data_IF_612292653773
#
_entry.id   IF_612292653773
#
_cell.length_a   1.000
_cell.length_b   1.000
_cell.length_c   1.000
_cell.angle_alpha   90.00
_cell.angle_beta   90.00
_cell.angle_gamma   90.00
#
_symmetry.space_group_name_H-M   'P 1'
#
loop_
_entity.id
_entity.type
_entity.pdbx_description
1 polymer ?
#
# COMPACT_ATOMS: atom_id res chain seq x y z
N UNK A 1 -4.00 -2.94 -14.40
CA UNK A 1 -3.18 -2.01 -13.70
C UNK A 1 -4.12 -1.00 -13.72
N UNK A 2 -3.69 -0.38 -12.37
CA UNK A 2 -4.08 0.53 -11.46
C UNK A 2 -4.46 1.86 -11.84
N UNK A 3 -4.99 2.66 -11.87
CA UNK A 3 -5.48 4.05 -12.51
C UNK A 3 -4.98 4.97 -11.50
N UNK A 4 -4.35 5.81 -12.40
CA UNK A 4 -3.65 6.74 -11.23
C UNK A 4 -4.24 7.87 -12.03
N UNK A 5 -4.45 7.99 -13.74
CA UNK A 5 -5.61 9.49 -13.38
C UNK A 5 -6.75 8.67 -14.62
N UNK A 6 -7.33 9.34 -15.44
CA UNK A 6 -8.20 9.01 -16.16
C UNK A 6 -7.46 8.45 -17.49
N UNK A 7 -6.07 9.15 -17.97
CA UNK A 7 -5.25 8.63 -18.92
C UNK A 7 -4.18 7.90 -18.25
N UNK A 8 -3.79 7.78 -17.13
CA UNK A 8 -2.49 7.25 -16.70
C UNK A 8 -2.71 5.71 -15.65
N UNK A 9 -1.98 5.06 -16.09
CA UNK A 9 -2.15 3.49 -15.36
C UNK A 9 -0.47 3.36 -14.99
N UNK A 10 -0.54 2.69 -14.10
CA UNK A 10 0.14 1.65 -13.77
C UNK A 10 0.35 0.13 -12.90
N UNK A 11 1.31 -0.66 -12.69
CA UNK A 11 1.27 -1.74 -11.96
C UNK A 11 2.58 -1.84 -11.82
N UNK A 12 2.98 -2.78 -10.60
CA UNK A 12 4.33 -3.24 -9.89
C UNK A 12 4.63 -4.30 -10.47
N UNK A 13 5.29 -4.77 -11.56
CA UNK A 13 5.47 -6.12 -11.94
C UNK A 13 6.89 -6.86 -11.90
N UNK A 14 7.20 -8.05 -10.93
CA UNK A 14 8.56 -8.85 -10.80
C UNK A 14 8.48 -9.79 -12.09
N UNK A 15 9.82 -9.62 -12.87
CA UNK A 15 9.68 -10.82 -13.53
C UNK A 15 10.89 -11.45 -13.34
N UNK A 16 10.18 -13.17 -13.68
CA UNK A 16 10.90 -14.54 -13.50
C UNK A 16 12.43 -13.57 -14.09
N UNK A 17 13.26 -14.73 -13.49
CA UNK A 17 15.02 -14.49 -13.67
C UNK A 17 15.20 -15.69 -14.87
N UNK A 18 14.15 -16.32 -15.66
CA UNK A 18 14.42 -16.74 -17.12
C UNK A 18 12.80 -17.12 -17.39
N UNK A 19 12.74 -17.10 -18.70
CA UNK A 19 11.58 -17.91 -19.43
C UNK A 19 12.17 -18.52 -20.73
N UNK A 20 11.47 -19.56 -20.90
CA UNK A 20 11.67 -20.53 -21.91
C UNK A 20 11.72 -20.31 -23.44
N UNK A 21 11.44 -18.44 -23.49
CA UNK A 21 11.10 -17.69 -24.71
C UNK A 21 12.49 -16.80 -24.85
N UNK A 22 13.58 -16.66 -24.45
CA UNK A 22 14.98 -16.12 -24.63
C UNK A 22 15.07 -14.61 -23.55
N UNK A 23 14.26 -14.60 -22.90
CA UNK A 23 14.38 -13.54 -21.79
C UNK A 23 12.83 -12.84 -21.15
N UNK A 24 12.78 -12.09 -20.32
CA UNK A 24 11.65 -11.51 -19.94
C UNK A 24 11.12 -10.45 -20.54
N UNK A 25 10.08 -10.53 -21.27
CA UNK A 25 9.16 -9.25 -21.68
C UNK A 25 7.64 -9.40 -21.59
N UNK A 26 6.80 -8.35 -22.03
CA UNK A 26 6.03 -7.84 -21.80
C UNK A 26 5.34 -6.71 -22.72
N UNK A 27 3.92 -7.14 -23.36
CA UNK A 27 3.18 -6.14 -23.53
C UNK A 27 1.88 -5.83 -23.06
N UNK A 28 1.51 -4.71 -23.21
CA UNK A 28 -0.34 -4.02 -22.23
C UNK A 28 -0.98 -4.41 -23.58
N UNK A 29 -1.93 -5.06 -23.30
CA UNK A 29 -3.29 -5.77 -24.16
C UNK A 29 -4.35 -4.95 -23.29
N UNK A 30 -5.05 -4.34 -23.96
CA UNK A 30 -6.51 -3.56 -23.72
C UNK A 30 -7.75 -4.00 -23.68
N UNK A 31 -7.69 -5.75 -24.11
CA UNK A 31 -9.21 -6.04 -24.18
C UNK A 31 -8.75 -7.68 -23.92
N UNK A 32 -7.73 -8.17 -23.40
CA UNK A 32 -7.34 -9.44 -23.16
C UNK A 32 -7.37 -10.37 -24.12
N UNK A 33 -7.14 -10.23 -25.46
CA UNK A 33 -7.54 -10.57 -26.54
C UNK A 33 -6.31 -10.74 -27.63
N UNK A 34 -5.69 -9.76 -26.90
CA UNK A 34 -3.89 -9.37 -27.91
C UNK A 34 -4.35 -8.63 -29.16
N UNK A 35 -5.46 -8.25 -29.76
CA UNK A 35 -5.92 -7.40 -31.07
C UNK A 35 -5.74 -6.37 -30.60
N UNK A 36 -4.98 -5.42 -29.29
CA UNK A 36 -5.04 -3.89 -29.62
C UNK A 36 -3.81 -4.33 -28.14
N UNK A 37 -2.66 -4.12 -28.59
CA UNK A 37 -1.53 -4.61 -27.71
C UNK A 37 -0.56 -3.54 -27.76
N UNK A 38 0.58 -2.97 -26.85
CA UNK A 38 1.40 -1.86 -26.92
C UNK A 38 2.69 -2.38 -26.01
N UNK A 39 4.08 -2.25 -26.24
CA UNK A 39 4.30 -1.58 -27.57
C UNK A 39 3.90 -2.82 -28.87
N UNK A 40 3.90 -2.34 -29.99
CA UNK A 40 3.66 -2.93 -31.36
C UNK A 40 4.31 -4.72 -31.28
N UNK A 41 5.42 -4.22 -30.85
CA UNK A 41 6.63 -5.70 -30.26
C UNK A 41 6.84 -5.91 -28.81
N UNK A 42 6.98 -6.72 -29.06
CA UNK A 42 7.74 -7.39 -26.97
C UNK A 42 8.36 -6.34 -26.79
N UNK A 43 8.35 -5.52 -25.85
CA UNK A 43 9.19 -4.69 -24.50
C UNK A 43 10.04 -6.02 -23.60
N UNK A 44 11.29 -5.78 -24.28
CA UNK A 44 12.35 -6.60 -23.75
C UNK A 44 12.53 -5.91 -22.42
N UNK A 45 12.37 -6.99 -21.36
CA UNK A 45 13.31 -6.60 -19.77
C UNK A 45 14.62 -7.08 -19.45
N UNK A 46 15.18 -6.66 -18.43
CA UNK A 46 16.13 -7.81 -17.89
C UNK A 46 15.69 -8.81 -16.84
N UNK A 47 16.34 -10.52 -17.16
CA UNK A 47 15.59 -10.68 -16.45
C UNK A 47 15.70 -10.77 -14.59
N UNK A 48 14.98 -11.45 -13.98
CA UNK A 48 14.37 -11.19 -12.92
C UNK A 48 14.66 -9.76 -12.16
N UNK A 49 14.05 -8.98 -13.12
CA UNK A 49 13.76 -7.24 -12.43
C UNK A 49 12.65 -6.83 -12.59
N UNK A 50 12.74 -6.04 -11.44
CA UNK A 50 10.87 -6.06 -10.53
C UNK A 50 10.60 -4.35 -10.88
N UNK A 51 9.53 -4.02 -12.04
CA UNK A 51 9.64 -2.80 -12.45
C UNK A 51 8.35 -1.84 -11.95
N UNK A 52 8.11 -0.71 -11.85
CA UNK A 52 7.38 -0.08 -12.27
C UNK A 52 6.88 0.39 -14.03
N UNK A 53 6.08 -0.21 -14.34
CA UNK A 53 5.41 -0.02 -15.68
C UNK A 53 4.53 1.08 -15.89
N UNK A 54 4.37 2.45 -16.19
CA UNK A 54 3.19 3.06 -16.19
C UNK A 54 2.94 3.01 -17.63
N UNK A 55 1.82 3.13 -18.01
CA UNK A 55 0.98 3.62 -19.24
C UNK A 55 0.08 4.79 -19.26
N UNK A 56 0.76 5.12 -20.71
CA UNK A 56 -0.42 6.68 -20.77
C UNK A 56 -1.24 5.47 -22.03
N UNK A 57 -2.52 6.04 -22.02
CA UNK A 57 -3.39 5.55 -22.44
C UNK A 57 -4.19 6.30 -23.78
N UNK A 58 -3.95 7.91 -23.33
CA UNK A 58 -4.00 8.86 -24.61
C UNK A 58 -2.67 8.57 -25.84
N UNK A 59 -1.36 8.53 -24.96
CA UNK A 59 0.19 8.70 -26.10
C UNK A 59 0.43 7.26 -26.66
N UNK A 60 -0.42 6.47 -25.88
CA UNK A 60 0.36 4.96 -25.83
C UNK A 60 1.53 4.35 -25.43
N UNK A 61 2.31 5.51 -24.67
CA UNK A 61 3.71 5.59 -24.06
C UNK A 61 3.73 4.73 -23.61
N UNK A 62 4.79 3.31 -23.38
CA UNK A 62 5.50 3.09 -21.75
C UNK A 62 6.40 3.48 -21.61
N UNK A 63 6.36 3.52 -20.09
CA UNK A 63 8.16 3.94 -19.64
C UNK A 63 7.70 2.96 -18.30
N UNK A 64 9.10 2.33 -18.01
CA UNK A 64 9.81 1.61 -16.85
C UNK A 64 10.42 2.10 -16.23
N UNK A 65 10.31 2.04 -14.79
CA UNK A 65 11.52 2.40 -13.48
C UNK A 65 12.26 1.42 -13.23
N UNK A 66 13.33 0.99 -12.48
CA UNK A 66 13.27 -0.38 -11.41
C UNK A 66 12.98 0.20 -9.86
N UNK A 67 12.45 -1.12 -9.40
CA UNK A 67 12.44 -0.46 -8.19
C UNK A 67 12.76 -2.21 -7.07
N UNK A 68 12.52 -1.93 -6.39
CA UNK A 68 13.65 -2.74 -5.14
C UNK A 68 13.01 -4.16 -4.59
N UNK A 69 11.39 -3.96 -4.87
CA UNK A 69 10.25 -4.72 -4.45
C UNK A 69 8.91 -4.60 -5.22
N UNK A 70 8.38 -5.82 -5.59
CA UNK A 70 7.05 -5.01 -5.84
C UNK A 70 5.49 -5.96 -5.04
N UNK A 71 6.21 -5.68 -3.35
CA UNK A 71 5.42 -5.70 -2.63
C UNK A 71 5.42 -4.50 -2.24
N UNK A 72 4.09 -3.91 -2.89
CA UNK A 72 3.41 -2.57 -2.99
C UNK A 72 4.57 -1.02 -2.75
N UNK A 73 5.59 -1.20 -4.07
CA UNK A 73 6.22 -0.08 -3.80
C UNK A 73 6.05 0.54 -5.52
N UNK A 74 5.64 2.09 -4.89
CA UNK A 74 5.94 3.02 -5.62
C UNK A 74 5.78 4.20 -5.10
N UNK A 75 5.26 4.49 -3.87
CA UNK A 75 4.65 5.37 -3.16
C UNK A 75 5.95 5.85 -2.24
N UNK A 76 5.91 7.45 -2.15
CA UNK A 76 6.66 7.88 -0.67
C UNK A 76 6.32 7.87 0.43
N UNK A 77 6.96 7.46 1.44
CA UNK A 77 6.74 7.12 2.46
C UNK A 77 7.84 7.63 3.72
N UNK A 78 7.34 7.91 4.80
CA UNK A 78 8.25 8.40 5.93
C UNK A 78 8.77 6.98 6.76
N UNK A 79 7.78 6.46 7.40
CA UNK A 79 7.93 5.02 7.95
C UNK A 79 8.91 4.32 6.79
N UNK A 80 9.47 3.05 7.34
CA UNK A 80 9.61 2.03 7.03
C UNK A 80 8.63 0.80 6.71
N UNK A 81 7.78 0.73 8.00
CA UNK A 81 6.99 -0.18 8.17
C UNK A 81 5.76 0.63 8.58
N UNK A 82 4.35 -0.26 9.19
CA UNK A 82 3.77 0.53 9.99
C UNK A 82 2.99 -0.70 10.40
N UNK A 83 2.83 -0.71 11.64
CA UNK A 83 1.58 -1.87 12.26
C UNK A 83 0.73 -1.01 13.31
N UNK A 84 -0.70 -1.63 12.86
CA UNK A 84 -1.83 -1.34 14.16
C UNK A 84 -1.34 -2.61 15.18
N UNK A 85 -1.70 -2.30 16.02
CA UNK A 85 -2.04 -2.71 17.46
C UNK A 85 -2.71 -2.32 18.32
N UNK A 86 -3.80 -3.22 19.05
CA UNK A 86 -5.23 -3.12 19.57
C UNK A 86 -5.37 -4.10 20.52
N UNK A 87 -6.65 -3.63 21.47
CA UNK A 87 -7.66 -4.01 21.88
C UNK A 87 -7.85 -5.43 20.98
N UNK A 88 -8.62 -5.17 19.77
CA UNK A 88 -9.17 -6.39 18.61
C UNK A 88 -7.80 -7.09 18.26
N UNK A 89 -6.55 -7.06 18.44
CA UNK A 89 -5.93 -8.31 18.28
C UNK A 89 -4.85 -8.49 19.26
N UNK A 90 -5.56 -8.19 20.70
CA UNK A 90 -4.46 -8.68 21.72
C UNK A 90 -3.07 -8.28 21.88
N UNK A 91 -3.09 -6.96 20.89
CA UNK A 91 -2.22 -6.41 20.95
C UNK A 91 -0.91 -6.61 20.24
N UNK A 92 -1.06 -7.73 19.53
CA UNK A 92 -0.39 -8.31 18.34
C UNK A 92 0.13 -7.50 17.48
N UNK A 93 1.14 -7.66 16.46
CA UNK A 93 1.39 -6.98 15.31
C UNK A 93 0.81 -7.28 14.36
N UNK A 94 -0.18 -6.17 13.64
CA UNK A 94 -1.07 -6.24 12.79
C UNK A 94 -0.38 -5.34 11.53
N UNK A 95 0.14 -5.88 10.14
CA UNK A 95 0.99 -4.67 9.46
C UNK A 95 -0.07 -4.44 8.29
N UNK A 96 0.35 -2.89 8.08
CA UNK A 96 -0.95 -2.42 7.46
C UNK A 96 0.17 -1.97 6.04
N UNK A 97 -0.98 -1.66 4.82
CA UNK A 97 -0.08 -1.81 3.86
C UNK A 97 -0.31 -0.19 3.11
N UNK A 98 0.80 -0.41 2.63
CA UNK A 98 0.86 1.29 1.70
C UNK A 98 -0.12 1.38 0.52
N UNK A 99 -1.04 2.14 0.23
CA UNK A 99 -1.70 2.18 -0.67
C UNK A 99 -1.64 3.59 -1.31
N UNK A 100 -1.21 4.50 -0.88
CA UNK A 100 -1.22 5.90 -1.74
C UNK A 100 0.42 6.31 -0.64
N UNK A 101 1.17 7.66 -1.87
CA UNK A 101 2.18 8.39 -1.09
C UNK A 101 1.08 8.84 0.55
N UNK A 102 2.43 7.94 1.79
CA UNK A 102 2.58 8.31 2.90
C UNK A 102 1.25 7.51 3.46
N UNK A 103 0.33 7.24 2.62
CA UNK A 103 -0.93 6.72 3.25
C UNK A 103 -0.65 4.92 3.59
N UNK A 104 -0.60 5.11 4.42
CA UNK A 104 -0.45 3.08 4.77
C UNK A 104 -2.37 2.94 5.58
N UNK A 105 -3.06 1.42 4.87
CA UNK A 105 -4.26 1.05 5.49
C UNK A 105 -4.36 -0.17 5.82
N UNK A 106 -5.50 -0.49 7.04
CA UNK A 106 -5.61 -1.90 7.49
C UNK A 106 -6.93 -2.01 7.67
N UNK A 107 -7.85 -3.10 7.57
CA UNK A 107 -8.96 -3.35 7.85
C UNK A 107 -8.93 -3.96 9.32
N UNK A 108 -10.02 -3.69 10.02
CA UNK A 108 -9.56 -4.29 11.21
C UNK A 108 -11.38 -5.18 11.85
N UNK A 109 -11.83 -6.04 12.31
CA UNK A 109 -13.11 -5.96 13.52
C UNK A 109 -12.91 -5.46 14.93
N UNK A 110 -13.98 -4.40 14.99
CA UNK A 110 -13.67 -4.54 16.17
C UNK A 110 -15.51 -4.64 17.13
N UNK A 111 -15.42 -5.05 18.20
CA UNK A 111 -16.20 -6.02 18.89
C UNK A 111 -16.93 -5.19 20.05
N UNK A 112 -16.47 -3.70 20.04
CA UNK A 112 -17.09 -3.10 21.08
C UNK A 112 -16.86 -3.20 22.71
N UNK A 113 -15.39 -4.04 22.73
CA UNK A 113 -15.25 -3.96 24.18
C UNK A 113 -15.38 -2.69 24.69
N UNK A 114 -15.29 -3.23 26.35
CA UNK A 114 -14.87 -2.04 27.33
C UNK A 114 -13.50 -1.52 26.74
N UNK A 115 -13.36 0.13 26.53
CA UNK A 115 -11.44 0.30 26.62
C UNK A 115 -10.85 0.01 25.09
N UNK A 116 -12.26 -0.27 24.55
CA UNK A 116 -11.59 -0.57 22.74
C UNK A 116 -10.54 0.60 22.38
N UNK A 117 -9.28 0.20 22.41
CA UNK A 117 -8.37 1.21 21.73
C UNK A 117 -7.40 0.42 20.62
N UNK A 118 -6.08 1.57 20.39
CA UNK A 118 -4.94 0.92 19.66
C UNK A 118 -4.40 1.63 19.47
N UNK A 119 -2.89 1.27 19.10
CA UNK A 119 -1.88 2.27 18.88
C UNK A 119 -1.42 1.85 17.04
N UNK A 120 -0.35 2.30 17.15
CA UNK A 120 0.45 2.05 16.05
C UNK A 120 2.13 2.14 16.31
N UNK A 121 2.96 1.02 15.82
CA UNK A 121 4.03 0.65 16.07
C UNK A 121 4.71 0.86 14.62
N UNK A 122 5.90 1.23 14.24
CA UNK A 122 6.79 1.08 12.64
C UNK A 122 7.71 -0.26 12.56
N UNK A 123 8.44 -0.52 13.30
CA UNK A 123 8.80 -1.97 13.27
C UNK A 123 7.94 -3.25 13.88
N UNK A 124 6.75 -3.16 14.79
CA UNK A 124 6.31 -4.43 15.42
C UNK A 124 7.10 -4.84 16.47
N UNK A 125 7.93 -4.24 17.12
CA UNK A 125 8.54 -4.56 18.64
C UNK A 125 8.04 -3.32 19.32
N UNK A 126 7.94 -2.10 19.29
CA UNK A 126 7.36 -1.45 20.36
C UNK A 126 8.43 -0.51 20.30
N UNK A 127 9.48 -0.33 19.69
CA UNK A 127 10.95 0.67 19.72
C UNK A 127 10.21 2.44 19.33
N UNK A 128 9.34 2.15 18.49
CA UNK A 128 9.02 3.53 17.64
C UNK A 128 7.78 3.35 17.61
N UNK A 129 6.73 3.49 18.47
CA UNK A 129 5.34 3.62 18.82
C UNK A 129 4.70 4.68 18.55
N UNK A 130 3.38 5.27 18.24
CA UNK A 130 2.42 6.64 17.72
C UNK A 130 0.93 5.85 18.98
N UNK A 131 0.72 7.47 19.78
CA UNK A 131 -0.90 7.42 20.08
C UNK A 131 -1.59 8.57 19.62
N UNK A 132 -2.30 8.99 20.46
CA UNK A 132 -2.87 10.42 20.63
C UNK A 132 -3.13 10.46 21.48
N UNK A 133 -2.71 11.77 22.46
CA UNK A 133 -2.68 12.11 23.66
C UNK A 133 -3.99 13.24 23.69
N UNK A 134 -3.57 14.25 22.81
CA UNK A 134 -5.09 14.89 23.16
C UNK A 134 -5.80 14.81 22.33
N UNK A 135 -6.19 13.71 21.55
CA UNK A 135 -7.60 13.47 21.03
C UNK A 135 -8.12 13.97 19.81
N UNK A 136 -6.66 14.69 18.75
CA UNK A 136 -6.88 15.47 17.79
C UNK A 136 -7.34 14.95 16.36
N UNK A 137 -6.45 13.58 16.42
CA UNK A 137 -6.44 12.55 15.28
C UNK A 137 -4.93 12.75 14.24
N UNK A 138 -4.13 13.40 15.07
CA UNK A 138 -2.66 13.58 14.83
C UNK A 138 -1.92 12.16 15.89
N UNK A 139 -0.80 11.67 15.00
CA UNK A 139 -0.23 10.73 15.86
C UNK A 139 0.75 11.08 16.54
N UNK A 140 0.90 11.01 17.72
CA UNK A 140 2.51 11.74 18.52
C UNK A 140 3.35 10.30 18.84
N UNK A 141 4.39 10.61 18.61
CA UNK A 141 5.43 9.56 19.48
C UNK A 141 5.82 9.42 20.77
N UNK A 142 5.21 8.30 21.12
CA UNK A 142 4.88 7.74 21.96
C UNK A 142 3.86 8.27 22.90
N UNK A 143 2.72 8.65 21.90
CA UNK A 143 1.60 9.18 22.84
C UNK A 143 0.27 7.93 23.52
N UNK A 144 -0.52 8.63 24.17
CA UNK A 144 -1.59 7.96 24.53
C UNK A 144 -2.19 7.05 23.83
N UNK A 145 -3.01 5.84 24.52
CA UNK A 145 -3.44 4.77 23.34
C UNK A 145 -4.62 5.80 23.28
N UNK A 146 -5.19 5.69 21.57
CA UNK A 146 -6.33 6.08 20.95
C UNK A 146 -7.38 5.34 21.29
N UNK A 147 -8.31 5.83 21.92
CA UNK A 147 -10.17 4.99 21.94
C UNK A 147 -10.74 5.15 20.92
N UNK A 148 -11.01 4.08 20.65
CA UNK A 148 -11.77 3.71 19.67
C UNK A 148 -13.51 3.40 19.78
N UNK A 149 -14.52 4.01 19.06
CA UNK A 149 -15.45 3.45 19.30
C UNK A 149 -16.31 2.65 17.96
N UNK A 150 -17.31 1.94 18.21
CA UNK A 150 -17.67 1.13 16.79
C UNK A 150 -17.73 -0.12 17.33
N UNK A 151 -18.50 -1.18 16.21
CA UNK A 151 -18.60 -2.12 15.97
C UNK A 151 -18.97 -2.74 14.56
N UNK A 152 -18.21 -3.85 14.24
CA UNK A 152 -17.92 -4.25 13.24
C UNK A 152 -16.69 -3.91 12.11
N UNK A 153 -16.72 -4.32 11.43
CA UNK A 153 -15.53 -3.94 10.39
C UNK A 153 -15.57 -2.59 10.13
N UNK A 154 -13.81 -1.85 10.64
CA UNK A 154 -13.56 -0.78 10.17
C UNK A 154 -11.92 -0.27 9.79
N UNK A 155 -12.10 0.28 9.16
CA UNK A 155 -10.59 0.78 8.05
C UNK A 155 -10.20 1.83 8.98
N UNK A 156 -8.24 1.74 8.99
CA UNK A 156 -8.11 2.57 9.82
C UNK A 156 -7.01 2.64 8.87
N UNK A 157 -6.93 4.70 8.27
CA UNK A 157 -5.82 5.08 7.94
C UNK A 157 -5.17 5.94 8.29
N UNK A 158 -3.54 5.82 8.17
CA UNK A 158 -2.02 6.87 9.07
C UNK A 158 -1.65 7.49 7.52
N UNK A 159 -1.85 9.01 7.88
CA UNK A 159 -0.97 9.40 6.71
C UNK A 159 0.89 9.87 7.58
N UNK A 160 1.53 9.00 6.94
CA UNK A 160 2.97 9.29 7.69
C UNK A 160 3.37 10.57 7.69
N UNK A 161 3.38 11.48 6.92
CA UNK A 161 4.43 12.37 6.39
C UNK A 161 2.91 13.75 7.40
N UNK A 162 1.98 13.42 7.67
CA UNK A 162 1.31 14.52 8.34
C UNK A 162 0.91 14.14 9.96
N UNK A 163 1.21 12.71 9.99
CA UNK A 163 0.59 11.70 11.23
C UNK A 163 -0.87 12.01 11.25
N UNK A 164 -1.66 12.61 10.57
CA UNK A 164 -3.13 12.21 10.77
C UNK A 164 -3.49 11.08 10.40
N UNK A 165 -4.53 10.09 11.33
CA UNK A 165 -5.45 8.89 10.84
C UNK A 165 -6.23 9.25 11.22
N UNK A 166 -7.05 8.07 10.65
CA UNK A 166 -8.83 8.31 10.90
C UNK A 166 -9.25 6.26 11.10
N UNK A 167 -10.49 6.47 11.48
CA UNK A 167 -11.18 5.42 12.20
C UNK A 167 -12.29 4.93 11.23
N UNK A 168 -13.00 4.61 10.02
CA UNK A 168 -14.06 4.57 9.32
C UNK A 168 -14.95 3.37 9.59
N UNK A 169 -16.52 2.83 9.94
CA UNK A 169 -16.93 2.25 9.84
C UNK A 169 -16.95 1.60 8.49
N UNK A 170 -16.95 0.24 8.06
CA UNK A 170 -17.30 -0.62 6.72
C UNK A 170 -18.38 -0.87 6.68
N UNK A 171 -19.38 -0.79 6.07
CA UNK A 171 -20.85 -1.02 6.29
C UNK A 171 -21.32 -2.40 6.35
#
# INVERSE_FOLDING_TARGET
MAAESATEFSICQTFASSDAGGGARFKIDRTGNWTESYPASDFNVASGSKLKIHFNSQTKAITTSPVASCSGAGFDKVFTALNARGTFNGWASAPMTLIANNQWQLDVHLNGQSQQRLKFDVLGDWSTNYGDTNSDGVLEKSGADIYIAGVGDHRLTVNDQTLAYSVQALG
#
